data_IF_601133218688
#
_entry.id   IF_601133218688
#
_cell.length_a   1.000
_cell.length_b   1.000
_cell.length_c   1.000
_cell.angle_alpha   90.00
_cell.angle_beta   90.00
_cell.angle_gamma   90.00
#
_symmetry.space_group_name_H-M   'P 1'
#
loop_
_entity.id
_entity.type
_entity.pdbx_description
1 polymer ?
#
# COMPACT_ATOMS: atom_id res chain seq x y z
N UNK A 1 16.01 15.75 35.45
CA UNK A 1 15.12 16.39 36.23
C UNK A 1 15.33 15.90 37.71
N UNK A 2 16.35 15.82 38.54
CA UNK A 2 16.68 15.27 39.33
C UNK A 2 15.49 15.11 40.54
N UNK A 3 14.71 14.29 40.94
CA UNK A 3 12.99 13.99 41.14
C UNK A 3 13.62 13.61 42.85
N UNK A 4 14.69 13.58 43.15
CA UNK A 4 14.46 13.16 45.04
C UNK A 4 13.70 13.69 45.49
N UNK A 5 13.11 12.85 46.36
CA UNK A 5 11.60 13.09 46.90
C UNK A 5 12.13 14.26 48.12
N UNK A 6 11.59 15.05 49.07
CA UNK A 6 11.84 16.32 49.59
C UNK A 6 12.01 15.48 51.29
N UNK A 7 11.10 14.42 51.36
CA UNK A 7 11.45 13.46 52.21
C UNK A 7 12.95 12.82 52.57
N UNK A 8 13.06 12.35 51.63
CA UNK A 8 14.53 11.48 51.29
C UNK A 8 15.75 12.60 51.77
N UNK A 9 15.42 13.98 51.52
CA UNK A 9 15.99 15.30 52.09
C UNK A 9 15.59 15.68 53.16
N UNK A 10 14.88 15.27 54.16
CA UNK A 10 14.54 15.74 55.56
C UNK A 10 15.31 14.51 56.31
N UNK A 11 15.25 13.14 55.67
CA UNK A 11 15.31 11.60 56.31
C UNK A 11 16.81 11.58 56.39
N UNK A 12 17.40 12.12 55.30
CA UNK A 12 18.98 12.07 55.29
C UNK A 12 20.03 13.38 56.13
N UNK A 13 19.04 14.93 56.18
CA UNK A 13 19.67 15.50 57.07
C UNK A 13 19.82 15.18 58.51
N UNK A 14 18.71 14.18 58.97
CA UNK A 14 18.43 14.18 60.07
C UNK A 14 18.99 13.10 60.67
N UNK A 15 19.69 12.07 59.52
CA UNK A 15 20.63 10.89 59.67
C UNK A 15 22.11 11.46 59.78
N UNK A 16 22.61 12.70 59.41
CA UNK A 16 23.62 12.84 59.55
C UNK A 16 23.72 13.77 59.89
N UNK A 17 22.93 14.85 60.66
CA UNK A 17 22.75 16.16 61.06
C UNK A 17 23.60 16.98 60.57
N UNK A 18 24.80 17.28 59.62
CA UNK A 18 25.01 18.37 58.93
C UNK A 18 25.00 17.71 57.24
N UNK A 19 24.79 18.89 56.84
CA UNK A 19 24.38 18.97 55.13
C UNK A 19 25.20 18.92 54.30
N UNK A 20 26.23 18.89 54.75
CA UNK A 20 27.40 18.08 53.72
C UNK A 20 27.50 16.84 53.72
N UNK A 21 27.63 15.91 54.73
CA UNK A 21 27.00 14.54 54.41
C UNK A 21 26.06 13.71 54.30
N UNK A 22 25.07 14.80 54.46
CA UNK A 22 23.83 14.45 54.03
C UNK A 22 23.52 14.55 52.36
N UNK A 23 24.52 15.87 51.98
CA UNK A 23 24.30 16.10 50.48
C UNK A 23 25.05 15.21 49.61
N UNK A 24 26.32 14.49 50.37
CA UNK A 24 27.32 13.10 49.76
C UNK A 24 25.59 11.89 49.82
N UNK A 25 25.27 11.93 50.28
CA UNK A 25 24.45 10.34 50.87
C UNK A 25 23.64 10.45 50.05
N UNK A 26 23.36 11.39 48.96
CA UNK A 26 22.32 11.35 47.76
C UNK A 26 22.30 11.88 46.48
N UNK A 27 24.04 12.07 46.65
CA UNK A 27 24.55 12.32 45.46
C UNK A 27 24.20 13.72 44.77
N UNK A 28 23.93 14.61 45.49
CA UNK A 28 23.55 16.05 45.46
C UNK A 28 24.69 16.71 45.60
N UNK A 29 24.92 18.52 45.18
CA UNK A 29 26.02 19.42 45.55
C UNK A 29 25.57 19.76 46.71
N UNK A 30 26.14 20.20 47.64
CA UNK A 30 25.95 21.09 48.64
C UNK A 30 24.80 22.04 48.27
N UNK A 31 25.12 22.69 47.65
CA UNK A 31 24.18 24.22 47.65
C UNK A 31 22.47 23.80 46.91
N UNK A 32 22.30 22.57 46.02
CA UNK A 32 21.50 21.93 45.91
C UNK A 32 20.61 21.08 46.80
N UNK A 33 21.46 20.74 47.82
CA UNK A 33 20.48 20.23 49.32
C UNK A 33 19.81 21.10 49.86
N UNK A 34 21.24 22.11 50.29
CA UNK A 34 20.66 22.79 51.36
C UNK A 34 18.99 24.10 50.60
N UNK A 35 19.24 23.90 49.67
CA UNK A 35 17.85 24.86 49.16
C UNK A 35 16.76 23.84 49.09
N UNK A 36 17.21 22.67 48.50
CA UNK A 36 15.64 21.55 48.69
C UNK A 36 15.35 21.95 50.35
N UNK A 37 16.46 21.49 51.18
CA UNK A 37 16.10 21.25 52.91
C UNK A 37 15.55 22.73 53.21
N UNK A 38 15.63 23.65 52.70
CA UNK A 38 15.37 24.90 53.38
C UNK A 38 13.80 25.10 52.89
N UNK A 39 13.47 24.63 51.09
CA UNK A 39 12.35 24.86 50.66
C UNK A 39 11.18 23.63 51.14
N UNK A 40 11.71 22.54 51.76
CA UNK A 40 11.25 21.35 52.88
C UNK A 40 10.61 21.84 54.09
N UNK A 41 11.86 22.54 55.03
CA UNK A 41 11.08 23.17 56.12
C UNK A 41 10.35 24.41 56.27
N UNK A 42 10.63 25.61 55.21
CA UNK A 42 9.55 26.82 55.27
C UNK A 42 8.52 26.28 54.58
N UNK A 43 8.44 25.09 54.02
CA UNK A 43 7.05 24.95 53.04
C UNK A 43 5.64 24.19 53.86
N UNK A 44 6.15 23.85 54.97
CA UNK A 44 4.97 23.45 56.07
C UNK A 44 4.35 22.34 55.33
N UNK A 45 4.52 21.29 54.71
CA UNK A 45 3.46 20.27 53.95
C UNK A 45 3.15 19.43 55.15
N UNK A 46 2.15 19.25 56.43
CA UNK A 46 1.80 18.66 56.81
C UNK A 46 0.77 17.33 56.18
N UNK A 47 1.28 17.38 55.12
CA UNK A 47 0.44 15.65 54.39
C UNK A 47 1.74 15.11 53.29
N UNK A 48 1.71 13.37 53.42
CA UNK A 48 2.91 12.99 52.61
C UNK A 48 1.74 12.56 51.43
N UNK A 49 2.52 13.43 50.30
CA UNK A 49 1.60 12.84 48.96
C UNK A 49 2.28 11.81 48.75
N UNK A 50 1.10 10.70 48.67
CA UNK A 50 1.59 8.96 47.92
C UNK A 50 2.52 9.27 47.09
N UNK A 51 3.18 8.55 46.75
CA UNK A 51 4.27 8.21 45.14
C UNK A 51 3.40 7.69 44.50
N UNK A 52 3.08 8.26 43.06
CA UNK A 52 2.52 7.99 42.13
C UNK A 52 3.59 7.56 41.19
N UNK A 53 2.86 5.94 41.10
CA UNK A 53 3.85 5.64 39.48
C UNK A 53 3.74 6.52 38.18
N UNK A 54 4.68 6.22 37.69
CA UNK A 54 4.59 6.47 36.26
C UNK A 54 3.14 5.57 35.89
N UNK A 55 2.65 6.77 34.81
CA UNK A 55 1.92 5.98 34.00
C UNK A 55 2.37 5.35 32.21
N UNK A 56 3.60 5.45 32.48
CA UNK A 56 4.34 5.43 31.06
C UNK A 56 5.55 4.35 31.28
N UNK A 57 5.70 3.68 30.10
CA UNK A 57 7.38 3.19 30.42
C UNK A 57 8.23 3.97 30.81
N UNK A 58 9.51 3.67 30.98
CA UNK A 58 10.81 4.03 31.10
C UNK A 58 11.42 4.54 29.75
N UNK A 59 11.56 5.78 29.55
CA UNK A 59 12.43 6.17 28.05
C UNK A 59 13.31 5.43 27.62
N UNK A 60 13.77 4.65 28.13
CA UNK A 60 14.83 3.00 27.81
C UNK A 60 14.24 2.30 26.96
N UNK A 61 13.03 1.69 27.88
CA UNK A 61 12.37 0.83 27.15
C UNK A 61 11.49 1.48 25.90
N UNK A 62 10.92 2.39 25.76
CA UNK A 62 10.31 3.25 24.89
C UNK A 62 11.66 3.04 23.36
N UNK A 63 12.63 3.63 24.04
CA UNK A 63 13.90 3.23 22.81
C UNK A 63 14.19 2.03 22.54
N UNK A 64 14.40 1.24 23.38
CA UNK A 64 14.36 -0.24 22.57
C UNK A 64 13.30 -0.63 21.92
N UNK A 65 12.18 -0.57 22.53
CA UNK A 65 10.90 -0.77 21.13
C UNK A 65 10.92 -0.32 19.94
N UNK A 66 10.91 0.62 20.01
CA UNK A 66 11.06 1.54 18.75
C UNK A 66 12.55 1.29 17.83
N UNK A 67 13.65 0.72 18.19
CA UNK A 67 14.87 0.42 18.05
C UNK A 67 14.43 -0.94 17.21
N UNK A 68 13.40 -1.79 18.26
CA UNK A 68 13.22 -3.25 17.61
C UNK A 68 12.02 -3.35 16.60
N UNK A 69 11.23 -2.38 16.49
CA UNK A 69 10.20 -2.13 15.36
C UNK A 69 10.89 -1.50 14.40
N UNK A 70 11.94 -0.83 14.44
CA UNK A 70 12.93 -0.47 12.83
C UNK A 70 13.50 -1.41 12.61
N UNK A 71 13.78 -2.37 13.09
CA UNK A 71 14.57 -3.86 12.91
C UNK A 71 14.01 -4.23 11.93
N UNK A 72 12.97 -4.66 12.50
CA UNK A 72 11.42 -5.85 12.41
C UNK A 72 10.98 -4.67 10.79
N UNK A 73 10.69 -3.77 11.10
CA UNK A 73 9.78 -3.02 9.49
C UNK A 73 10.79 -2.87 8.58
N UNK A 74 12.24 -2.57 8.72
CA UNK A 74 13.59 -2.84 7.69
C UNK A 74 13.70 -4.00 6.89
N UNK A 75 13.63 -5.29 7.74
CA UNK A 75 13.56 -6.21 7.50
C UNK A 75 12.61 -6.59 6.64
N UNK A 76 11.34 -6.15 6.72
CA UNK A 76 10.05 -6.39 5.99
C UNK A 76 9.98 -5.89 4.50
N UNK A 77 10.50 -4.38 5.05
CA UNK A 77 10.56 -3.78 3.65
C UNK A 77 11.53 -3.75 2.62
N UNK A 78 12.57 -4.30 3.32
CA UNK A 78 13.61 -4.81 2.04
C UNK A 78 13.14 -5.92 1.43
N UNK A 79 12.51 -7.17 1.89
CA UNK A 79 12.22 -7.75 1.66
C UNK A 79 10.97 -8.31 0.51
N UNK A 80 10.24 -7.09 0.96
CA UNK A 80 9.11 -6.54 0.06
C UNK A 80 9.36 -5.83 -0.98
N UNK A 81 10.36 -5.62 -1.34
CA UNK A 81 11.13 -4.47 -2.13
C UNK A 81 11.34 -5.26 -3.79
N UNK A 82 11.22 -6.57 -3.58
CA UNK A 82 10.60 -7.08 -5.18
C UNK A 82 10.04 -8.90 -4.62
N UNK A 83 8.27 -8.42 -4.79
CA UNK A 83 7.90 -9.91 -4.18
C UNK A 83 8.22 -11.06 -5.48
N UNK A 84 8.88 -11.98 -5.02
CA UNK A 84 9.31 -12.83 -6.01
C UNK A 84 8.51 -14.17 -5.90
N UNK A 85 7.91 -14.33 -7.63
CA UNK A 85 6.63 -15.50 -7.39
C UNK A 85 7.08 -16.62 -8.09
N UNK A 86 7.07 -17.51 -7.68
CA UNK A 86 7.33 -18.66 -8.50
C UNK A 86 6.93 -19.85 -9.43
N UNK A 87 6.32 -19.45 -10.57
CA UNK A 87 5.20 -20.21 -11.42
C UNK A 87 5.75 -21.57 -11.46
N UNK A 88 4.09 -22.45 -11.25
CA UNK A 88 4.47 -23.80 -11.60
C UNK A 88 5.08 -24.37 -12.71
N UNK A 89 4.75 -23.63 -14.15
CA UNK A 89 4.73 -24.25 -15.36
C UNK A 89 5.25 -22.97 -16.21
N UNK A 90 6.02 -23.51 -17.47
CA UNK A 90 6.26 -22.52 -18.82
C UNK A 90 5.14 -21.91 -19.38
N UNK A 91 3.82 -22.45 -18.68
CA UNK A 91 2.94 -22.32 -20.12
C UNK A 91 2.47 -20.75 -20.12
N UNK A 92 2.07 -19.76 -21.09
CA UNK A 92 1.36 -19.04 -21.44
C UNK A 92 0.62 -18.49 -20.57
N UNK A 93 0.52 -17.34 -19.99
CA UNK A 93 -0.58 -16.87 -18.57
C UNK A 93 -1.00 -15.53 -18.63
N UNK A 94 -1.85 -15.29 -18.33
CA UNK A 94 -2.59 -13.62 -18.11
C UNK A 94 -2.73 -13.32 -16.91
N UNK A 95 -2.43 -11.96 -16.71
CA UNK A 95 -2.46 -11.27 -15.52
C UNK A 95 -3.69 -9.89 -15.96
N UNK A 96 -4.78 -10.24 -15.62
CA UNK A 96 -5.92 -9.35 -15.84
C UNK A 96 -5.71 -8.15 -14.86
N UNK A 97 -5.43 -6.78 -14.79
CA UNK A 97 -5.09 -5.83 -14.48
C UNK A 97 -6.22 -4.94 -14.27
N UNK A 98 -7.37 -5.45 -13.15
CA UNK A 98 -8.25 -3.95 -13.01
C UNK A 98 -7.97 -2.63 -12.71
N UNK A 99 -8.58 -2.21 -12.87
CA UNK A 99 -8.56 -0.52 -12.75
C UNK A 99 -9.29 -0.22 -11.23
N UNK A 100 -9.47 0.65 -10.86
CA UNK A 100 -10.16 1.11 -9.75
C UNK A 100 -11.78 1.02 -10.13
N UNK A 101 -12.32 0.39 -9.53
CA UNK A 101 -13.61 -0.46 -9.94
C UNK A 101 -14.77 0.26 -9.08
N UNK A 102 -14.63 0.95 -8.00
CA UNK A 102 -15.46 1.76 -7.10
C UNK A 102 -17.12 1.26 -6.93
N UNK A 103 -16.86 -0.03 -6.74
CA UNK A 103 -17.91 -1.19 -6.84
C UNK A 103 -19.31 -0.56 -6.35
N UNK A 104 -19.30 0.10 -5.32
CA UNK A 104 -20.54 0.60 -4.51
C UNK A 104 -20.67 1.92 -5.24
N UNK A 105 -20.18 2.50 -5.88
CA UNK A 105 -20.94 3.68 -6.89
C UNK A 105 -21.97 3.48 -7.57
N UNK A 106 -22.53 4.56 -8.14
CA UNK A 106 -23.89 4.50 -8.79
C UNK A 106 -23.69 4.24 -10.15
N UNK A 107 -22.08 4.91 -10.62
CA UNK A 107 -22.04 4.67 -11.82
C UNK A 107 -20.95 3.22 -12.07
N UNK A 108 -21.08 2.52 -11.17
CA UNK A 108 -20.18 1.37 -11.68
C UNK A 108 -20.34 0.51 -12.80
N UNK A 109 -19.74 0.37 -14.10
CA UNK A 109 -20.12 -0.61 -14.96
C UNK A 109 -19.91 -1.88 -14.62
N UNK A 110 -20.81 -2.35 -14.38
CA UNK A 110 -21.08 -3.43 -13.59
C UNK A 110 -20.69 -5.03 -15.03
N UNK A 111 -21.34 -4.53 -16.25
CA UNK A 111 -21.37 -5.31 -16.86
C UNK A 111 -20.00 -5.69 -17.79
N UNK A 112 -19.30 -4.31 -17.77
CA UNK A 112 -17.58 -4.94 -18.09
C UNK A 112 -16.93 -5.44 -16.82
N UNK A 113 -17.18 -5.21 -15.45
CA UNK A 113 -16.58 -5.83 -14.98
C UNK A 113 -17.15 -7.13 -14.72
N UNK A 114 -18.42 -7.85 -14.66
CA UNK A 114 -18.52 -8.79 -14.43
C UNK A 114 -18.20 -10.09 -16.00
N UNK A 115 -18.22 -9.18 -17.46
CA UNK A 115 -17.51 -9.73 -18.22
C UNK A 115 -16.04 -9.90 -18.27
N UNK A 116 -15.31 -9.20 -17.19
CA UNK A 116 -13.94 -9.16 -17.19
C UNK A 116 -13.77 -10.37 -16.46
N UNK A 117 -14.44 -10.33 -15.36
CA UNK A 117 -14.32 -11.44 -13.61
C UNK A 117 -14.40 -12.81 -14.85
N UNK A 118 -16.02 -12.98 -15.68
CA UNK A 118 -16.12 -14.33 -16.07
C UNK A 118 -14.76 -14.84 -17.18
N UNK A 119 -13.43 -13.81 -17.35
CA UNK A 119 -12.80 -14.72 -18.38
C UNK A 119 -11.70 -15.31 -17.47
N UNK A 120 -11.89 -15.12 -16.22
CA UNK A 120 -10.74 -16.11 -15.29
C UNK A 120 -11.30 -17.61 -15.07
N UNK A 121 -12.62 -17.75 -15.29
CA UNK A 121 -13.46 -18.91 -15.07
C UNK A 121 -13.37 -19.84 -16.89
N UNK A 122 -13.62 -18.74 -17.75
CA UNK A 122 -13.76 -19.10 -19.07
C UNK A 122 -11.87 -19.40 -19.76
N UNK A 123 -11.08 -19.02 -19.32
CA UNK A 123 -9.83 -19.31 -20.07
C UNK A 123 -8.80 -19.54 -18.28
N UNK A 124 -8.38 -21.03 -18.71
CA UNK A 124 -7.08 -21.57 -17.88
C UNK A 124 -5.76 -20.66 -18.26
N UNK A 125 -5.17 -20.06 -16.92
CA UNK A 125 -4.33 -19.49 -16.84
C UNK A 125 -3.99 -18.20 -17.20
N UNK A 126 -5.39 -17.31 -16.78
CA UNK A 126 -5.63 -16.10 -16.23
C UNK A 126 -5.68 -15.82 -14.95
N UNK A 127 -5.00 -14.42 -14.37
CA UNK A 127 -4.58 -14.57 -12.86
C UNK A 127 -5.15 -12.82 -12.65
N UNK A 128 -6.40 -12.61 -11.76
CA UNK A 128 -6.76 -11.34 -11.55
C UNK A 128 -5.04 -10.40 -10.70
N UNK A 129 -5.46 -9.38 -10.75
CA UNK A 129 -4.74 -8.23 -10.40
C UNK A 129 -5.47 -7.26 -10.05
N UNK A 130 -5.31 -6.28 -8.90
CA UNK A 130 -5.91 -5.18 -9.04
C UNK A 130 -5.03 -3.79 -8.73
N UNK A 131 -5.46 -2.74 -9.01
CA UNK A 131 -4.60 -1.66 -8.73
C UNK A 131 -5.48 -0.48 -7.93
N UNK A 132 -6.30 -0.71 -6.92
CA UNK A 132 -7.04 -0.32 -6.12
C UNK A 132 -8.32 0.66 -6.06
N UNK A 133 -8.53 1.44 -5.64
CA UNK A 133 -10.17 1.96 -5.35
C UNK A 133 -11.08 0.96 -5.45
N UNK A 134 -11.08 -0.30 -4.75
CA UNK A 134 -12.45 -1.09 -4.55
C UNK A 134 -13.83 -0.64 -4.64
N UNK A 135 -13.78 0.42 -3.28
CA UNK A 135 -15.39 1.19 -3.11
C UNK A 135 -14.67 2.47 -3.23
N UNK A 136 -15.67 3.64 -2.68
CA UNK A 136 -15.93 5.12 -2.73
C UNK A 136 -15.03 5.68 -1.55
N UNK A 137 -15.40 4.51 -0.33
CA UNK A 137 -15.25 4.81 1.14
C UNK A 137 -15.34 6.42 1.54
N UNK A 138 -15.84 7.27 1.34
CA UNK A 138 -16.09 8.47 1.74
C UNK A 138 -15.59 8.89 2.84
N UNK A 139 -14.34 9.52 3.31
CA UNK A 139 -14.09 9.63 4.63
C UNK A 139 -13.94 11.42 4.78
N UNK A 140 -13.86 11.89 6.04
CA UNK A 140 -14.31 13.40 6.13
C UNK A 140 -15.00 14.32 5.35
N UNK A 141 -14.86 15.20 4.96
CA UNK A 141 -15.00 16.45 4.28
C UNK A 141 -16.05 15.47 2.78
N UNK A 142 -15.46 14.67 2.12
CA UNK A 142 -16.11 13.95 1.08
C UNK A 142 -17.64 13.24 1.68
N UNK A 143 -17.11 12.83 3.00
CA UNK A 143 -18.78 11.53 4.12
C UNK A 143 -20.02 12.15 3.28
N UNK A 144 -20.27 13.58 2.83
CA UNK A 144 -21.62 14.03 2.22
C UNK A 144 -21.60 13.54 1.30
N UNK A 145 -20.95 12.89 0.39
CA UNK A 145 -21.22 12.06 -0.80
C UNK A 145 -22.27 11.05 -0.51
N UNK A 146 -22.03 10.40 0.58
CA UNK A 146 -22.89 9.28 1.02
C UNK A 146 -24.37 9.39 0.48
N UNK A 147 -24.55 10.80 0.79
CA UNK A 147 -25.97 10.99 0.57
C UNK A 147 -26.56 11.14 -1.03
N UNK A 148 -25.67 10.89 -1.73
CA UNK A 148 -25.76 11.12 -3.13
C UNK A 148 -25.74 9.58 -3.65
N UNK A 149 -25.41 8.61 -2.53
CA UNK A 149 -25.07 7.29 -3.67
C UNK A 149 -26.42 6.00 -2.69
N UNK A 150 -26.59 5.40 -3.21
CA UNK A 150 -27.73 4.67 -2.52
C UNK A 150 -26.90 3.15 -1.65
N UNK A 151 -25.54 3.04 -2.17
CA UNK A 151 -24.71 2.12 -1.51
C UNK A 151 -24.73 2.60 0.38
N UNK A 152 -24.92 1.64 0.95
CA UNK A 152 -24.39 2.38 2.23
C UNK A 152 -22.72 1.80 2.58
N UNK A 153 -22.58 2.04 3.47
CA UNK A 153 -20.90 1.84 3.91
C UNK A 153 -20.79 -0.09 4.41
N UNK A 154 -22.21 -0.16 5.27
CA UNK A 154 -21.91 -1.46 5.11
C UNK A 154 -21.97 -2.36 3.98
N UNK A 155 -22.80 -2.21 3.25
CA UNK A 155 -23.00 -3.16 1.96
C UNK A 155 -22.09 -2.78 1.30
N UNK A 156 -21.32 -1.85 0.67
CA UNK A 156 -20.01 -1.11 0.19
C UNK A 156 -18.56 -2.44 0.97
N UNK A 157 -18.66 -2.90 2.00
CA UNK A 157 -18.05 -3.85 2.74
C UNK A 157 -18.34 -5.01 2.18
N UNK A 158 -19.44 -5.89 1.84
CA UNK A 158 -19.72 -6.52 1.10
C UNK A 158 -19.89 -6.69 -0.06
N UNK A 159 -19.80 -5.74 -0.96
CA UNK A 159 -19.66 -5.70 -2.28
C UNK A 159 -17.80 -6.09 -2.48
N UNK A 160 -17.41 -5.10 -1.84
CA UNK A 160 -15.83 -5.66 -2.19
C UNK A 160 -15.27 -6.61 -1.41
N UNK A 161 -15.92 -7.56 -0.36
CA UNK A 161 -15.84 -8.84 -0.18
C UNK A 161 -15.94 -9.85 -1.32
N UNK A 162 -17.16 -10.04 -1.84
CA UNK A 162 -17.54 -10.59 -2.47
C UNK A 162 -16.28 -10.37 -4.25
N UNK A 163 -16.21 -9.05 -4.35
CA UNK A 163 -15.55 -8.95 -5.68
C UNK A 163 -13.70 -9.92 -5.57
N UNK A 164 -13.67 -9.01 -4.26
CA UNK A 164 -12.00 -9.84 -3.95
C UNK A 164 -12.10 -11.26 -3.66
N UNK A 165 -13.06 -11.69 -3.48
CA UNK A 165 -13.18 -13.15 -3.16
C UNK A 165 -13.41 -14.25 -4.85
N UNK A 166 -14.32 -13.47 -5.88
CA UNK A 166 -14.61 -13.52 -7.01
C UNK A 166 -13.25 -13.31 -8.03
N UNK A 167 -12.24 -12.13 -8.06
CA UNK A 167 -11.21 -11.91 -8.39
C UNK A 167 -9.91 -12.86 -8.40
N UNK A 168 -10.29 -13.31 -7.07
CA UNK A 168 -9.03 -14.25 -6.08
C UNK A 168 -7.70 -13.78 -6.32
N UNK A 169 -7.11 -12.32 -6.63
CA UNK A 169 -5.98 -11.68 -7.00
C UNK A 169 -4.99 -12.49 -6.68
N UNK A 170 -3.82 -12.32 -7.87
CA UNK A 170 -2.37 -13.20 -7.50
C UNK A 170 -1.80 -11.44 -6.79
N UNK A 171 -2.49 -10.22 -7.22
CA UNK A 171 -1.59 -9.03 -6.55
C UNK A 171 -3.20 -8.48 -6.43
N UNK A 172 -3.48 -7.54 -5.19
CA UNK A 172 -4.09 -6.61 -4.40
C UNK A 172 -3.29 -5.25 -4.21
N UNK A 173 -3.26 -4.20 -5.00
CA UNK A 173 -2.71 -2.94 -4.18
C UNK A 173 -3.84 -2.08 -3.81
N UNK A 174 -3.81 -1.49 -2.76
CA UNK A 174 -4.83 -0.72 -2.22
C UNK A 174 -4.03 0.91 -3.00
N UNK A 175 -5.64 1.41 -3.72
CA UNK A 175 -5.51 2.92 -3.71
C UNK A 175 -5.85 4.05 -2.64
N UNK A 176 -5.76 5.24 -2.47
CA UNK A 176 -6.35 6.21 -1.38
C UNK A 176 -7.50 5.92 -1.06
N UNK A 177 -8.56 5.28 -1.90
CA UNK A 177 -9.93 5.28 -1.33
C UNK A 177 -9.70 4.22 -0.15
N UNK A 178 -9.35 3.20 -1.06
CA UNK A 178 -9.06 2.28 0.43
C UNK A 178 -8.18 2.37 1.71
N UNK A 179 -7.42 3.48 1.87
CA UNK A 179 -6.01 4.04 2.66
C UNK A 179 -6.96 4.67 3.47
N UNK A 180 -7.95 5.60 3.10
CA UNK A 180 -8.30 6.60 4.02
C UNK A 180 -8.53 6.10 5.09
N UNK A 181 -8.97 4.58 5.36
CA UNK A 181 -9.43 4.40 7.18
C UNK A 181 -8.42 3.92 7.97
N UNK A 182 -6.93 3.92 6.96
CA UNK A 182 -6.10 3.91 7.75
C UNK A 182 -6.21 2.37 8.83
N UNK A 183 -5.79 2.05 10.39
CA UNK A 183 -6.18 1.15 10.67
C UNK A 183 -6.90 -0.01 10.53
N UNK A 184 -8.32 0.91 10.32
CA UNK A 184 -9.77 0.14 10.50
C UNK A 184 -9.82 -0.29 8.62
N UNK A 185 -8.91 -0.14 7.75
CA UNK A 185 -8.98 -1.21 6.23
C UNK A 185 -9.56 -2.30 6.25
N UNK A 186 -10.70 -2.91 6.29
CA UNK A 186 -10.50 -4.28 5.58
C UNK A 186 -10.45 -5.09 5.51
N UNK A 187 -9.92 -4.21 3.98
CA UNK A 187 -9.42 -4.97 2.63
C UNK A 187 -8.11 -5.65 3.43
N UNK A 188 -7.72 -5.73 4.60
CA UNK A 188 -6.50 -6.42 5.43
C UNK A 188 -6.95 -7.65 5.81
N UNK A 189 -8.21 -7.69 6.39
CA UNK A 189 -8.45 -8.49 6.85
C UNK A 189 -9.71 -9.52 5.63
N UNK A 190 -10.19 -9.30 4.35
CA UNK A 190 -10.40 -9.94 3.65
C UNK A 190 -9.34 -10.86 2.21
N UNK A 191 -8.60 -10.55 2.38
CA UNK A 191 -7.24 -11.22 1.35
C UNK A 191 -7.23 -12.44 2.03
N UNK A 192 -6.99 -13.56 1.00
CA UNK A 192 -6.36 -15.03 1.15
C UNK A 192 -5.05 -14.99 1.08
N UNK A 193 -4.43 -15.77 1.92
CA UNK A 193 -3.07 -16.47 2.28
C UNK A 193 -2.17 -15.99 1.01
N UNK A 194 -2.50 -16.29 -0.45
CA UNK A 194 -1.83 -16.43 -1.91
C UNK A 194 -1.65 -15.36 -2.13
N UNK A 195 -1.90 -14.20 -2.12
CA UNK A 195 -1.83 -13.13 -2.34
C UNK A 195 -1.04 -12.10 -2.28
N UNK A 196 -0.20 -11.18 -2.98
CA UNK A 196 1.15 -10.51 -3.02
C UNK A 196 -0.15 -8.77 -2.35
N UNK A 197 -0.50 -8.79 -1.15
CA UNK A 197 -0.93 -7.69 -0.73
C UNK A 197 -0.07 -6.32 -0.59
N UNK A 198 -0.38 -4.90 -1.33
CA UNK A 198 0.70 -4.00 -0.98
C UNK A 198 -0.29 -2.94 -0.77
N UNK A 199 0.40 -1.62 0.04
CA UNK A 199 0.01 -0.14 0.33
C UNK A 199 0.16 0.62 -1.30
N UNK A 200 -0.72 1.66 -1.56
CA UNK A 200 0.17 1.97 -2.84
C UNK A 200 0.85 1.08 -4.08
N UNK A 201 1.74 0.75 -4.08
CA UNK A 201 3.06 -0.36 -4.90
C UNK A 201 3.53 -1.27 -4.55
N UNK A 202 3.08 -2.47 -5.67
CA UNK A 202 4.05 -3.80 -5.25
C UNK A 202 4.60 -3.55 -6.85
N UNK A 203 5.79 -4.15 -6.60
CA UNK A 203 7.25 -4.50 -7.82
C UNK A 203 7.14 -5.76 -7.29
N UNK A 204 6.73 -6.76 -8.75
CA UNK A 204 6.52 -8.58 -8.42
C UNK A 204 7.33 -8.96 -9.45
N UNK A 205 8.33 -10.06 -9.38
CA UNK A 205 8.79 -10.91 -10.43
C UNK A 205 8.66 -12.09 -10.34
N UNK A 206 7.71 -12.35 -11.46
CA UNK A 206 7.49 -13.65 -12.09
C UNK A 206 8.63 -14.81 -12.41
N UNK A 207 8.91 -15.62 -11.75
CA UNK A 207 10.15 -16.73 -12.14
C UNK A 207 9.93 -18.06 -12.59
N UNK A 208 9.93 -18.29 -14.04
CA UNK A 208 9.58 -19.49 -14.48
C UNK A 208 10.52 -20.49 -14.60
N UNK A 209 10.17 -21.62 -14.53
CA UNK A 209 11.37 -23.00 -14.62
C UNK A 209 12.13 -22.67 -15.64
N UNK A 210 11.99 -22.30 -17.03
CA UNK A 210 12.77 -22.00 -17.52
C UNK A 210 13.82 -21.42 -17.63
N UNK A 211 14.03 -20.28 -16.31
CA UNK A 211 14.90 -19.04 -15.77
C UNK A 211 14.54 -17.83 -16.04
N UNK A 212 13.51 -17.67 -17.12
CA UNK A 212 12.88 -16.66 -17.21
C UNK A 212 12.61 -15.56 -16.31
N UNK A 213 12.74 -14.35 -16.03
CA UNK A 213 12.23 -13.54 -14.95
C UNK A 213 11.26 -12.40 -15.66
N UNK A 214 9.79 -12.26 -15.55
CA UNK A 214 9.06 -11.46 -15.74
C UNK A 214 8.63 -10.40 -14.73
N UNK A 215 9.57 -9.14 -14.17
CA UNK A 215 9.16 -8.18 -13.72
C UNK A 215 8.09 -6.81 -13.95
N UNK A 216 7.62 -6.36 -13.47
CA UNK A 216 6.15 -6.09 -13.10
C UNK A 216 6.42 -5.01 -11.64
N UNK A 217 5.94 -3.71 -12.41
CA UNK A 217 6.09 -2.93 -11.54
C UNK A 217 4.49 -2.39 -11.20
N UNK A 218 3.44 -2.45 -10.38
CA UNK A 218 2.20 -1.85 -10.33
C UNK A 218 2.22 -1.06 -9.26
N UNK A 219 1.41 0.08 -9.49
CA UNK A 219 1.02 1.36 -8.84
C UNK A 219 -0.11 1.80 -8.92
N UNK A 220 -1.01 1.85 -7.72
CA UNK A 220 -2.46 3.04 -8.14
C UNK A 220 -1.95 3.91 -8.65
N UNK A 221 -1.11 5.00 -8.45
CA UNK A 221 -0.64 5.76 -9.19
C UNK A 221 1.00 6.06 -9.16
N UNK A 222 1.57 6.16 -10.45
CA UNK A 222 3.04 6.39 -10.71
C UNK A 222 3.29 8.17 -10.42
N UNK A 223 4.36 8.59 -10.04
CA UNK A 223 4.44 9.70 -9.66
C UNK A 223 5.17 10.49 -10.84
N UNK A 224 4.61 11.91 -11.45
CA UNK A 224 5.01 12.44 -12.72
C UNK A 224 3.50 12.61 -13.28
N UNK A 225 3.13 13.65 -13.99
CA UNK A 225 1.86 14.09 -14.22
C UNK A 225 2.08 14.93 -15.93
N UNK A 226 1.71 14.59 -16.74
CA UNK A 226 1.14 15.78 -17.80
C UNK A 226 0.16 15.39 -18.39
N UNK A 227 -0.22 17.19 -18.80
CA UNK A 227 -1.54 17.43 -19.74
C UNK A 227 -1.68 16.52 -21.18
N UNK A 228 -0.75 16.45 -21.67
CA UNK A 228 -0.64 15.76 -22.97
C UNK A 228 -0.37 14.21 -23.21
N UNK A 229 -0.08 13.60 -21.99
CA UNK A 229 0.62 12.56 -21.98
C UNK A 229 0.45 11.60 -20.98
N UNK A 230 -0.77 10.80 -20.99
CA UNK A 230 -1.43 9.77 -19.86
C UNK A 230 -0.74 9.22 -19.33
N UNK A 231 0.73 8.51 -20.32
CA UNK A 231 1.36 7.66 -19.80
C UNK A 231 2.50 8.07 -19.61
N UNK A 232 2.90 9.75 -18.81
CA UNK A 232 4.27 10.38 -18.43
C UNK A 232 4.47 9.51 -17.43
N UNK A 233 3.89 9.16 -16.49
CA UNK A 233 3.85 9.16 -14.98
C UNK A 233 5.46 7.29 -15.44
N UNK A 234 4.25 6.70 -16.10
CA UNK A 234 4.87 5.28 -16.72
C UNK A 234 6.35 5.22 -17.32
N UNK A 235 6.54 6.52 -17.92
CA UNK A 235 7.50 6.19 -18.93
C UNK A 235 8.61 7.27 -18.50
N UNK A 236 8.67 7.60 -17.20
CA UNK A 236 8.99 8.60 -15.96
C UNK A 236 10.07 7.04 -15.51
N UNK A 237 8.99 6.29 -15.08
CA UNK A 237 9.32 5.24 -14.29
C UNK A 237 10.10 4.24 -15.23
N UNK A 238 10.09 4.13 -16.08
CA UNK A 238 10.73 3.14 -17.60
C UNK A 238 11.99 3.33 -17.64
N UNK A 239 12.09 5.26 -17.77
CA UNK A 239 13.57 5.43 -17.35
C UNK A 239 14.42 5.61 -16.21
N UNK A 240 13.51 5.86 -15.10
CA UNK A 240 14.55 6.55 -14.68
C UNK A 240 15.07 5.42 -12.72
N UNK A 241 13.46 4.71 -12.81
CA UNK A 241 13.61 3.84 -12.06
C UNK A 241 13.93 2.19 -11.88
N UNK A 242 13.61 1.28 -11.08
CA UNK A 242 14.03 0.11 -11.47
C UNK A 242 13.50 -1.00 -12.42
N UNK A 243 14.11 -1.46 -13.50
CA UNK A 243 13.99 -2.25 -14.54
C UNK A 243 12.50 -3.26 -14.11
N UNK A 244 11.82 -2.88 -15.22
CA UNK A 244 10.41 -3.84 -15.40
C UNK A 244 9.96 -4.05 -16.96
N UNK A 245 9.32 -5.23 -17.08
CA UNK A 245 8.79 -5.21 -18.14
C UNK A 245 7.22 -4.55 -17.88
N UNK A 246 6.94 -4.42 -17.52
CA UNK A 246 5.13 -3.77 -17.34
C UNK A 246 5.52 -2.77 -16.48
N UNK A 247 5.03 -1.53 -16.58
CA UNK A 247 4.55 -0.28 -15.39
C UNK A 247 3.05 -0.10 -15.85
N UNK A 248 2.41 -0.05 -14.76
CA UNK A 248 1.28 -0.14 -14.94
C UNK A 248 0.36 0.72 -13.75
N UNK A 249 -0.68 1.43 -13.62
CA UNK A 249 -1.43 1.91 -12.85
C UNK A 249 -2.69 2.64 -13.36
N UNK A 250 -3.45 2.96 -12.52
CA UNK A 250 -4.80 3.24 -12.38
C UNK A 250 -4.98 4.33 -11.85
N UNK A 251 -5.96 5.39 -10.78
CA UNK A 251 -6.36 6.32 -9.88
C UNK A 251 -6.63 7.13 -11.11
N UNK A 252 -6.42 7.65 -12.22
CA UNK A 252 -6.76 9.11 -12.88
C UNK A 252 -7.72 8.78 -13.60
N UNK A 253 -8.60 7.15 -13.74
CA UNK A 253 -9.92 7.43 -14.64
C UNK A 253 -9.90 7.85 -15.83
N UNK A 254 -8.21 7.23 -16.34
CA UNK A 254 -7.97 7.29 -18.08
C UNK A 254 -7.27 5.79 -18.51
N UNK A 255 -7.15 6.13 -19.32
CA UNK A 255 -6.54 4.55 -19.83
C UNK A 255 -5.32 4.89 -20.96
N UNK A 256 -4.74 3.85 -21.53
CA UNK A 256 -3.16 4.16 -21.99
C UNK A 256 -2.50 2.83 -22.11
N UNK A 257 -1.97 2.70 -23.42
CA UNK A 257 -0.87 1.63 -23.71
C UNK A 257 0.20 2.24 -24.48
N UNK A 258 1.36 2.21 -24.46
CA UNK A 258 2.77 2.14 -25.23
C UNK A 258 3.62 1.28 -24.57
N UNK A 259 4.35 0.75 -25.77
CA UNK A 259 5.53 0.15 -25.75
C UNK A 259 6.59 0.29 -26.18
N UNK A 260 7.55 0.53 -25.21
CA UNK A 260 8.92 0.93 -25.53
C UNK A 260 9.79 0.36 -25.62
N UNK A 261 11.25 0.49 -26.17
CA UNK A 261 12.32 0.15 -26.00
C UNK A 261 13.37 0.90 -25.17
N UNK A 262 13.92 0.32 -23.92
CA UNK A 262 15.20 0.93 -23.43
C UNK A 262 16.62 0.66 -24.01
N UNK A 263 17.16 1.27 -24.65
CA UNK A 263 18.33 1.24 -25.64
C UNK A 263 19.78 0.75 -24.73
N UNK A 264 19.08 1.79 -23.80
CA UNK A 264 20.55 0.91 -22.80
C UNK A 264 20.49 -0.19 -22.61
N UNK A 265 19.43 -1.01 -21.97
CA UNK A 265 19.39 -2.12 -21.30
C UNK A 265 19.17 -3.36 -22.48
N UNK A 266 19.02 -3.08 -23.43
CA UNK A 266 18.28 -3.94 -24.65
C UNK A 266 17.21 -4.50 -24.49
N UNK A 267 16.24 -3.96 -23.75
CA UNK A 267 14.95 -4.81 -23.83
C UNK A 267 13.86 -3.82 -23.47
N UNK A 268 12.39 -4.37 -23.71
CA UNK A 268 11.27 -3.38 -23.96
C UNK A 268 10.43 -3.53 -22.27
N UNK A 269 9.77 -2.73 -22.45
CA UNK A 269 8.76 -2.61 -21.32
C UNK A 269 7.89 -2.00 -22.22
N UNK A 270 6.18 -2.40 -21.02
CA UNK A 270 4.94 -2.02 -21.20
C UNK A 270 4.76 -0.68 -20.22
N UNK A 271 3.98 0.18 -21.25
CA UNK A 271 3.59 1.46 -20.41
C UNK A 271 1.91 1.50 -20.38
N UNK A 272 1.18 0.81 -19.03
CA UNK A 272 -0.26 1.22 -18.73
C UNK A 272 -0.66 1.89 -18.16
N UNK A 273 -2.13 2.29 -18.63
CA UNK A 273 -2.99 2.89 -17.36
C UNK A 273 -4.36 2.24 -17.90
N UNK A 274 -4.84 1.45 -17.08
CA UNK A 274 -6.31 0.87 -16.38
C UNK A 274 -6.99 2.36 -15.92
N UNK A 275 -8.30 2.98 -16.70
CA UNK A 275 -9.27 3.61 -16.39
C UNK A 275 -10.07 2.87 -15.06
N UNK A 276 -10.21 1.95 -15.00
CA UNK A 276 -11.25 1.88 -13.85
C UNK A 276 -12.87 1.49 -14.29
N UNK A 277 -13.80 1.18 -13.46
CA UNK A 277 -15.28 0.81 -13.91
C UNK A 277 -16.27 1.69 -13.46
N UNK A 278 -15.49 3.08 -12.86
CA UNK A 278 -16.14 4.82 -12.46
C UNK A 278 -16.41 4.72 -13.73
N UNK A 279 -17.73 5.10 -14.39
CA UNK A 279 -17.74 5.74 -15.71
C UNK A 279 -18.16 7.17 -15.71
N UNK A 280 -19.07 7.65 -14.31
CA UNK A 280 -19.54 8.86 -14.78
C UNK A 280 -18.85 9.79 -13.10
N UNK A 281 -17.87 10.45 -13.19
CA UNK A 281 -17.39 11.53 -12.26
C UNK A 281 -17.57 12.24 -12.21
N UNK A 282 -18.51 12.82 -11.07
CA UNK A 282 -19.07 14.76 -10.83
C UNK A 282 -17.53 15.43 -10.76
N UNK A 283 -16.50 14.95 -10.26
CA UNK A 283 -15.05 15.57 -9.88
C UNK A 283 -14.54 16.02 -11.83
N UNK A 284 -14.50 14.91 -12.27
CA UNK A 284 -14.32 15.22 -14.19
C UNK A 284 -14.99 15.81 -14.56
N UNK A 285 -16.28 15.75 -14.60
CA UNK A 285 -17.23 17.04 -14.74
C UNK A 285 -17.00 18.56 -14.39
N UNK A 286 -17.28 18.64 -13.04
CA UNK A 286 -16.40 19.94 -12.90
C UNK A 286 -14.88 20.21 -13.21
N UNK A 287 -14.11 19.66 -13.12
CA UNK A 287 -12.98 19.92 -13.53
C UNK A 287 -12.57 20.25 -15.21
N UNK A 288 -13.89 19.85 -15.79
CA UNK A 288 -13.85 20.32 -17.42
C UNK A 288 -12.88 18.73 -18.05
N UNK A 289 -12.88 17.85 -17.38
CA UNK A 289 -12.05 16.71 -18.24
C UNK A 289 -13.13 15.66 -18.70
N UNK A 290 -13.05 15.29 -20.05
CA UNK A 290 -13.63 13.89 -21.26
C UNK A 290 -13.44 13.33 -20.33
N UNK A 291 -14.27 12.12 -20.48
CA UNK A 291 -14.33 10.93 -19.75
C UNK A 291 -13.98 9.75 -21.14
N UNK A 292 -13.24 9.01 -21.07
CA UNK A 292 -13.42 8.31 -22.12
C UNK A 292 -13.93 6.79 -21.58
N UNK A 293 -14.44 6.07 -22.94
CA UNK A 293 -15.52 4.89 -22.68
C UNK A 293 -14.55 3.71 -22.09
N UNK A 294 -13.68 3.32 -22.79
CA UNK A 294 -12.91 1.94 -23.02
C UNK A 294 -11.73 1.89 -21.74
N UNK A 295 -10.80 0.75 -21.71
CA UNK A 295 -9.74 0.24 -21.22
C UNK A 295 -10.24 0.26 -19.09
N UNK A 296 -11.23 -0.27 -19.27
CA UNK A 296 -11.37 -0.68 -17.48
C UNK A 296 -10.29 -1.19 -16.75
N UNK A 297 -9.90 -2.29 -17.78
CA UNK A 297 -8.70 -2.78 -17.53
C UNK A 297 -7.95 -3.22 -18.46
N UNK A 298 -6.63 -3.85 -17.80
CA UNK A 298 -5.47 -3.61 -18.67
C UNK A 298 -5.26 -5.85 -18.83
N UNK A 299 -5.04 -6.61 -19.86
CA UNK A 299 -4.37 -7.68 -20.12
C UNK A 299 -3.48 -7.71 -20.11
N UNK A 300 -2.32 -8.15 -19.76
CA UNK A 300 -1.05 -8.73 -19.63
C UNK A 300 -0.43 -10.36 -20.01
N UNK A 301 -0.82 -10.70 -21.20
CA UNK A 301 -0.18 -11.75 -21.80
C UNK A 301 1.26 -11.83 -21.47
N UNK A 302 1.81 -13.00 -21.14
CA UNK A 302 3.52 -13.23 -20.69
C UNK A 302 3.69 -14.99 -21.51
N UNK A 303 4.53 -15.15 -22.36
CA UNK A 303 4.77 -16.17 -22.59
C UNK A 303 5.91 -16.01 -22.81
N UNK A 304 6.67 -17.43 -21.79
CA UNK A 304 7.84 -17.15 -21.30
C UNK A 304 8.72 -18.11 -22.41
N UNK A 305 8.04 -19.09 -23.27
CA UNK A 305 9.05 -19.91 -24.14
C UNK A 305 9.19 -18.50 -25.73
N UNK A 306 8.46 -17.59 -25.77
CA UNK A 306 8.52 -16.65 -26.78
C UNK A 306 9.85 -16.51 -26.77
N UNK A 307 11.04 -16.33 -27.76
CA UNK A 307 12.44 -16.05 -28.08
C UNK A 307 12.19 -14.24 -27.99
N UNK A 308 11.25 -13.54 -29.08
CA UNK A 308 11.18 -12.15 -29.37
C UNK A 308 11.14 -11.62 -27.94
N UNK A 309 12.01 -10.73 -28.06
CA UNK A 309 12.08 -9.47 -26.81
C UNK A 309 10.84 -8.15 -26.80
N UNK A 310 10.07 -8.58 -27.77
CA UNK A 310 8.84 -7.50 -28.10
C UNK A 310 7.99 -8.31 -27.85
N UNK A 311 7.78 -9.44 -27.82
CA UNK A 311 5.96 -10.06 -27.99
C UNK A 311 5.68 -11.37 -27.23
N UNK A 312 7.43 -11.38 -26.66
CA UNK A 312 7.07 -12.51 -25.21
C UNK A 312 6.09 -11.87 -23.93
N UNK A 313 6.01 -10.40 -24.05
CA UNK A 313 4.92 -9.81 -23.19
C UNK A 313 4.35 -9.06 -23.72
N UNK A 314 2.64 -8.87 -23.65
CA UNK A 314 1.94 -8.54 -24.43
C UNK A 314 0.69 -7.70 -24.17
N UNK A 315 0.10 -6.60 -24.01
CA UNK A 315 -1.08 -5.47 -23.52
C UNK A 315 -1.70 -5.73 -23.96
N UNK A 316 -3.27 -5.48 -23.78
CA UNK A 316 -4.55 -5.96 -24.49
C UNK A 316 -4.97 -4.41 -23.33
N UNK A 317 -6.02 -3.23 -23.98
CA UNK A 317 -6.94 -2.89 -23.64
C UNK A 317 -8.44 -3.55 -23.68
N UNK A 318 -8.51 -4.50 -24.43
CA UNK A 318 -9.65 -5.44 -24.66
C UNK A 318 -8.80 -6.60 -24.11
N UNK A 319 -9.81 -6.70 -22.82
CA UNK A 319 -9.17 -7.80 -22.24
C UNK A 319 -10.19 -9.34 -23.17
N UNK A 320 -11.08 -9.13 -23.68
CA UNK A 320 -11.75 -10.44 -24.61
C UNK A 320 -10.65 -10.58 -25.89
N UNK A 321 -10.03 -9.37 -26.49
CA UNK A 321 -9.03 -9.79 -27.55
C UNK A 321 -7.60 -10.94 -26.67
N UNK A 322 -7.34 -10.45 -25.47
CA UNK A 322 -6.15 -11.06 -25.12
C UNK A 322 -6.44 -12.11 -24.34
N UNK A 323 -7.46 -12.28 -23.75
CA UNK A 323 -7.39 -13.60 -23.62
C UNK A 323 -8.00 -14.71 -25.02
N UNK A 324 -8.47 -14.49 -25.92
CA UNK A 324 -8.10 -15.26 -27.57
C UNK A 324 -6.82 -15.54 -27.78
N UNK A 325 -6.03 -14.46 -27.79
CA UNK A 325 -4.90 -14.59 -27.92
C UNK A 325 -3.49 -15.39 -26.89
N UNK A 326 -4.24 -15.44 -25.84
CA UNK A 326 -3.37 -16.51 -25.17
C UNK A 326 -4.06 -17.69 -25.17
N UNK A 327 -5.28 -18.25 -25.30
CA UNK A 327 -5.60 -19.39 -25.95
C UNK A 327 -4.74 -19.96 -26.93
N UNK A 328 -4.51 -18.72 -28.06
CA UNK A 328 -3.75 -18.88 -28.77
C UNK A 328 -2.34 -19.67 -29.33
N UNK A 329 -2.05 -18.28 -28.31
CA UNK A 329 -0.03 -18.76 -27.13
C UNK A 329 0.37 -20.33 -27.11
N UNK A 330 -1.09 -20.53 -26.06
CA UNK A 330 -1.02 -21.92 -25.14
C UNK A 330 -1.20 -23.32 -26.23
N UNK A 331 -2.12 -23.27 -27.29
CA UNK A 331 -2.34 -23.92 -28.42
C UNK A 331 -0.34 -24.14 -29.21
N UNK A 332 0.07 -23.47 -29.42
CA UNK A 332 1.50 -23.33 -30.27
C UNK A 332 2.28 -24.47 -28.91
N UNK A 333 2.18 -24.42 -27.54
CA UNK A 333 2.64 -25.53 -27.03
C UNK A 333 2.50 -27.07 -26.41
N UNK A 334 1.12 -27.10 -27.10
CA UNK A 334 0.59 -28.89 -27.54
C UNK A 334 1.27 -29.03 -29.01
#
# INVERSE_FOLDING_TARGET
>A
MDKTPLKTIIDAYEMHGNIREAADSVGMTRATFGRKLKAAVEGGLDYILPDVPEDDLPVEVLVDQLHNRFKQRKAHKEATKWHEITMKSNKPIGLLWYGDPHIDDNYCDWDSLRSHLALQDSYSGIYGCSLGDHQNNWVGRLGRLYGEQDTSHKTAWKLVEWLINRMNPLVLIGGNHDMWSGAGDPLKWMTGLNTVREDWEARISLNFPNGRQCRIHAAHDMPGHSQWNSLHAQNKMARFKSHAHLYISGHRHNWGLAHIEDVERKTTAWLARARGYKFHDTYAFVKGFEQQNFGQAILQIIDPNNNSPVSWTQCFADPHEGAEYLKFRQSLQQ
#
